data_IF_675692212259
#
_entry.id   IF_675692212259
#
_cell.length_a   1.000
_cell.length_b   1.000
_cell.length_c   1.000
_cell.angle_alpha   90.00
_cell.angle_beta   90.00
_cell.angle_gamma   90.00
#
_symmetry.space_group_name_H-M   'P 1'
#
loop_
_entity.id
_entity.type
_entity.pdbx_description
1 polymer ?
#
# COMPACT_ATOMS: atom_id res chain seq x y z
N UNK A 1 -17.60 3.28 -9.03
CA UNK A 1 -18.50 1.97 -8.31
C UNK A 1 -16.98 1.85 -7.43
N UNK A 2 -17.63 0.96 -5.75
CA UNK A 2 -16.91 0.45 -4.56
C UNK A 2 -15.54 0.12 -5.38
N UNK A 3 -15.39 -0.87 -6.73
CA UNK A 3 -14.08 -1.16 -7.16
C UNK A 3 -13.58 -0.52 -7.19
N UNK A 4 -13.07 0.65 -8.03
CA UNK A 4 -12.72 1.74 -8.23
C UNK A 4 -11.91 2.44 -6.93
N UNK A 5 -12.98 2.29 -5.73
CA UNK A 5 -12.45 3.14 -4.69
C UNK A 5 -11.03 2.30 -3.91
N UNK A 6 -10.96 0.70 -4.26
CA UNK A 6 -10.35 0.01 -3.36
C UNK A 6 -9.70 -0.31 -4.10
N UNK A 7 -9.44 -0.25 -5.59
CA UNK A 7 -8.25 0.01 -6.98
C UNK A 7 -7.71 1.11 -5.98
N UNK A 8 -7.99 2.33 -6.26
CA UNK A 8 -7.42 3.31 -5.97
C UNK A 8 -6.92 3.64 -4.33
N UNK A 9 -6.91 3.15 -3.75
CA UNK A 9 -6.69 3.01 -1.90
C UNK A 9 -5.36 1.82 -2.01
N UNK A 10 -5.19 0.73 -2.88
CA UNK A 10 -4.30 -0.21 -2.77
C UNK A 10 -2.98 0.39 -3.60
N UNK A 11 -3.66 1.44 -5.03
CA UNK A 11 -2.88 2.44 -5.80
C UNK A 11 -2.09 3.13 -4.76
N UNK A 12 -2.48 3.90 -3.64
CA UNK A 12 -2.02 4.87 -2.81
C UNK A 12 -1.36 4.06 -1.75
N UNK A 13 -1.33 2.68 -1.31
CA UNK A 13 -0.92 2.14 -0.20
C UNK A 13 0.87 1.87 -1.30
N UNK A 14 0.51 1.15 -2.48
CA UNK A 14 1.45 0.80 -3.10
C UNK A 14 2.68 1.73 -3.00
N UNK A 15 1.97 2.86 -3.76
CA UNK A 15 3.21 4.00 -4.07
C UNK A 15 3.51 4.74 -2.74
N UNK A 16 2.86 4.63 -1.47
CA UNK A 16 3.61 5.19 0.01
C UNK A 16 4.92 4.24 0.17
N UNK A 17 4.52 2.73 0.29
CA UNK A 17 5.83 1.78 0.33
C UNK A 17 7.00 1.97 -0.88
N UNK A 18 6.33 2.01 -1.46
CA UNK A 18 7.79 2.58 -2.84
C UNK A 18 8.43 3.40 -2.25
N UNK A 19 7.62 5.12 -2.21
CA UNK A 19 8.65 6.11 -1.15
C UNK A 19 9.09 6.10 -0.16
N UNK A 20 8.52 5.21 0.48
CA UNK A 20 9.10 4.83 2.20
C UNK A 20 10.06 3.41 1.58
N UNK A 21 10.60 3.21 0.64
CA UNK A 21 11.58 2.04 0.44
C UNK A 21 10.93 0.49 0.62
N UNK A 22 9.99 0.53 1.54
CA UNK A 22 9.65 -0.98 1.93
C UNK A 22 8.90 -1.74 1.32
N UNK A 23 8.05 -1.40 -0.41
CA UNK A 23 7.68 -2.26 -1.12
C UNK A 23 8.79 -3.07 -1.43
N UNK A 24 8.91 -4.17 -0.64
CA UNK A 24 9.84 -5.39 -1.28
C UNK A 24 9.32 -6.57 -2.18
N UNK A 25 10.06 -7.27 -2.44
CA UNK A 25 9.87 -8.63 -3.29
C UNK A 25 9.37 -9.63 -2.57
N UNK A 26 8.61 -9.58 -1.61
CA UNK A 26 7.95 -10.76 -0.50
C UNK A 26 6.61 -9.90 -0.63
N UNK A 27 6.11 -8.23 -0.67
CA UNK A 27 5.27 -8.11 -0.79
C UNK A 27 4.09 -8.41 -2.04
N UNK A 28 5.24 -8.21 -3.21
CA UNK A 28 4.77 -8.10 -4.34
C UNK A 28 4.54 -9.88 -4.69
N UNK A 29 5.22 -10.94 -4.06
CA UNK A 29 5.34 -12.28 -4.32
C UNK A 29 4.07 -12.78 -3.23
N UNK A 30 3.98 -12.00 -2.47
CA UNK A 30 2.71 -12.42 -1.40
C UNK A 30 1.30 -11.89 -2.36
N UNK A 31 1.63 -10.86 -2.78
CA UNK A 31 0.08 -10.56 -4.04
C UNK A 31 -0.03 -11.21 -5.22
N UNK A 32 1.27 -11.52 -5.93
CA UNK A 32 0.96 -12.81 -7.12
C UNK A 32 0.30 -13.83 -6.39
N UNK A 33 0.33 -14.79 -5.23
CA UNK A 33 0.29 -15.62 -4.37
C UNK A 33 -0.98 -15.95 -3.85
N UNK A 34 -1.63 -14.76 -3.90
CA UNK A 34 -2.88 -14.32 -3.56
C UNK A 34 -3.76 -14.23 -4.20
N UNK A 35 -3.57 -14.37 -5.78
CA UNK A 35 -4.32 -14.06 -7.03
C UNK A 35 -3.94 -15.40 -7.40
N UNK A 36 -2.86 -16.04 -7.10
CA UNK A 36 -3.11 -18.00 -7.84
C UNK A 36 -3.58 -18.87 -7.07
N UNK A 37 -4.04 -18.60 -5.73
CA UNK A 37 -4.73 -18.95 -4.68
C UNK A 37 -6.79 -18.26 -4.84
N UNK A 38 -6.55 -17.61 -5.43
CA UNK A 38 -8.09 -17.18 -6.28
C UNK A 38 -8.65 -17.83 -7.17
N UNK A 39 -7.49 -17.73 -7.90
CA UNK A 39 -7.80 -18.32 -9.11
C UNK A 39 -8.06 -20.03 -9.45
N UNK A 40 -7.28 -20.39 -8.04
CA UNK A 40 -7.36 -21.91 -8.20
C UNK A 40 -8.84 -22.24 -7.41
N UNK A 41 -9.38 -21.60 -7.38
CA UNK A 41 -11.42 -21.81 -6.31
C UNK A 41 -11.71 -21.90 -7.52
N UNK A 42 -11.47 -21.57 -8.48
CA UNK A 42 -12.35 -21.81 -9.88
C UNK A 42 -11.74 -23.08 -11.06
N UNK A 43 -11.23 -23.92 -10.34
CA UNK A 43 -10.58 -25.13 -10.74
C UNK A 43 -9.14 -24.99 -11.87
N UNK A 44 -9.43 -23.38 -11.79
CA UNK A 44 -7.38 -23.16 -12.91
C UNK A 44 -6.32 -23.80 -11.85
N UNK A 45 -5.48 -24.59 -13.12
CA UNK A 45 -4.40 -25.04 -12.17
C UNK A 45 -3.55 -23.70 -12.17
N UNK A 46 -2.46 -23.97 -11.17
CA UNK A 46 -1.78 -22.89 -11.17
C UNK A 46 -1.36 -22.81 -12.48
N UNK A 47 0.16 -23.82 -12.66
CA UNK A 47 0.56 -24.09 -14.42
C UNK A 47 0.07 -22.97 -15.17
N UNK A 48 -1.71 -23.25 -15.55
CA UNK A 48 -1.69 -22.45 -16.43
C UNK A 48 -1.85 -20.93 -16.02
N UNK A 49 -2.10 -20.56 -14.76
CA UNK A 49 -2.39 -19.30 -14.31
C UNK A 49 -1.22 -19.10 -14.37
N UNK A 50 0.34 -19.54 -13.97
CA UNK A 50 1.89 -18.82 -14.08
C UNK A 50 2.46 -18.51 -15.59
N UNK A 51 2.29 -20.14 -16.20
CA UNK A 51 3.21 -20.36 -17.22
C UNK A 51 2.48 -20.16 -18.72
N UNK A 52 1.26 -20.31 -18.33
CA UNK A 52 0.79 -20.41 -19.97
C UNK A 52 -0.23 -19.33 -20.11
N UNK A 53 -0.64 -18.26 -19.20
CA UNK A 53 -1.68 -16.70 -19.03
C UNK A 53 -0.52 -15.78 -18.68
N UNK A 54 0.38 -16.20 -17.92
CA UNK A 54 1.41 -15.17 -17.12
C UNK A 54 1.19 -14.16 -16.55
N UNK A 55 -0.53 -14.65 -15.86
CA UNK A 55 -1.60 -13.61 -15.56
C UNK A 55 -0.51 -12.74 -14.32
N UNK A 56 -0.41 -13.51 -13.47
CA UNK A 56 0.65 -12.96 -12.11
C UNK A 56 1.61 -11.97 -12.37
N UNK A 57 2.36 -12.13 -13.66
CA UNK A 57 3.44 -11.07 -13.65
C UNK A 57 2.91 -9.96 -14.47
N UNK A 58 1.66 -9.60 -14.62
CA UNK A 58 1.09 -8.26 -14.78
C UNK A 58 -0.10 -8.04 -13.74
N UNK A 59 -0.26 -6.49 -14.28
CA UNK A 59 -0.93 -5.89 -13.29
C UNK A 59 -2.94 -6.25 -13.33
N UNK A 60 -2.73 -6.50 -14.20
CA UNK A 60 -3.78 -7.19 -14.93
C UNK A 60 -4.55 -8.02 -14.59
N UNK A 61 -3.99 -9.12 -13.78
CA UNK A 61 -3.95 -10.18 -12.44
C UNK A 61 -5.50 -9.64 -11.55
N UNK A 62 -5.43 -7.85 -11.26
CA UNK A 62 -6.46 -7.90 -10.30
C UNK A 62 -7.24 -7.41 -10.75
N UNK A 63 -8.06 -7.69 -11.84
CA UNK A 63 -8.95 -7.64 -12.61
C UNK A 63 -10.16 -8.93 -12.12
N UNK A 64 -9.23 -10.10 -12.08
CA UNK A 64 -10.14 -11.66 -11.49
C UNK A 64 -10.38 -10.95 -9.97
N UNK A 65 -9.80 -10.44 -9.48
CA UNK A 65 -10.39 -10.28 -7.71
C UNK A 65 -12.26 -9.75 -7.83
N UNK A 66 -12.50 -9.96 -6.96
CA UNK A 66 -13.62 -9.34 -6.25
C UNK A 66 -13.96 -8.16 -5.53
N UNK A 67 -14.74 -7.49 -4.85
CA UNK A 67 -14.39 -6.20 -3.84
C UNK A 67 -14.13 -6.77 -2.65
N UNK A 68 -14.75 -8.45 -2.08
CA UNK A 68 -14.49 -9.34 -1.31
C UNK A 68 -12.44 -9.06 -1.26
N UNK A 69 -11.58 -9.49 -2.27
CA UNK A 69 -10.78 -10.20 -2.33
C UNK A 69 -9.25 -8.51 -2.39
N UNK A 70 -10.10 -7.46 -2.77
CA UNK A 70 -9.52 -6.53 -3.33
C UNK A 70 -9.60 -5.58 -1.10
N UNK A 71 -10.52 -5.86 -0.66
CA UNK A 71 -10.37 -5.29 0.94
C UNK A 71 -9.89 -6.45 1.35
N UNK A 72 -9.38 -7.68 1.33
CA UNK A 72 -8.82 -8.35 2.18
C UNK A 72 -6.98 -8.03 2.23
N UNK A 73 -6.89 -7.56 0.35
CA UNK A 73 -5.57 -6.89 0.01
C UNK A 73 -5.59 -5.46 1.23
N UNK A 74 -6.29 -4.60 0.64
CA UNK A 74 -5.96 -3.34 1.75
C UNK A 74 -5.66 -3.61 3.12
N UNK A 75 -6.67 -4.50 3.85
CA UNK A 75 -6.58 -4.54 5.43
C UNK A 75 -5.03 -5.63 5.43
N UNK A 76 -4.52 -5.80 4.62
CA UNK A 76 -3.19 -7.02 4.84
C UNK A 76 -2.01 -5.89 4.60
N UNK A 77 -2.12 -5.07 3.53
CA UNK A 77 -1.28 -3.65 3.22
C UNK A 77 -1.34 -3.15 4.52
N UNK A 78 -2.48 -2.64 5.20
CA UNK A 78 -2.47 -1.89 6.27
C UNK A 78 -2.22 -2.94 6.87
N UNK A 79 -1.66 -3.38 7.57
CA UNK A 79 -0.64 -4.35 8.78
C UNK A 79 0.75 -3.76 8.40
N UNK A 80 0.95 -3.80 7.65
CA UNK A 80 2.39 -3.25 7.17
C UNK A 80 2.62 -1.66 7.55
N UNK A 81 3.47 -1.82 8.95
CA UNK A 81 3.68 -0.25 9.30
C UNK A 81 5.15 0.12 8.33
N UNK A 82 4.57 1.20 7.99
CA UNK A 82 5.43 2.32 7.64
C UNK A 82 6.26 3.30 8.52
N UNK A 83 6.66 2.39 9.18
CA UNK A 83 7.59 3.11 10.25
C UNK A 83 9.10 3.42 9.14
N UNK A 84 9.13 4.85 9.03
CA UNK A 84 10.38 5.25 8.05
C UNK A 84 11.51 5.04 9.46
N UNK A 85 12.60 3.96 8.60
CA UNK A 85 13.46 3.69 9.20
C UNK A 85 14.95 5.03 8.75
N UNK A 86 14.72 6.39 8.36
CA UNK A 86 15.40 7.18 8.55
C UNK A 86 15.49 8.30 9.72
N UNK A 87 15.20 8.41 10.41
CA UNK A 87 14.76 9.13 11.65
C UNK A 87 14.65 10.64 11.34
N UNK A 88 13.27 10.74 10.07
CA UNK A 88 13.19 11.76 9.62
C UNK A 88 11.58 12.64 10.15
N UNK A 89 11.32 11.23 10.36
CA UNK A 89 9.85 11.50 11.29
C UNK A 89 10.09 12.01 12.94
N UNK A 90 11.11 11.52 13.38
CA UNK A 90 11.28 12.73 14.63
C UNK A 90 11.61 14.17 14.44
N UNK A 91 12.65 14.04 13.44
CA UNK A 91 12.90 15.16 13.17
C UNK A 91 11.98 16.79 12.66
N UNK A 92 10.75 15.88 11.82
CA UNK A 92 9.67 16.74 11.41
C UNK A 92 8.55 16.88 12.45
N UNK A 93 8.12 15.84 13.48
CA UNK A 93 7.44 16.24 15.19
C UNK A 93 8.39 16.94 15.79
N UNK A 94 9.39 17.48 15.87
CA UNK A 94 9.99 17.65 16.45
C UNK A 94 10.23 19.58 16.06
N UNK A 95 10.43 19.89 14.37
CA UNK A 95 10.17 20.89 14.40
C UNK A 95 8.67 21.47 14.41
N UNK A 96 7.38 20.84 14.22
CA UNK A 96 6.48 21.26 14.12
C UNK A 96 5.77 22.19 15.79
N UNK A 97 6.56 21.05 17.10
CA UNK A 97 6.29 21.21 18.01
C UNK A 97 7.59 22.47 18.49
N UNK A 98 8.47 23.03 18.33
CA UNK A 98 8.86 24.20 18.10
C UNK A 98 8.56 24.66 17.30
N UNK A 99 7.89 25.36 16.64
CA UNK A 99 7.32 26.53 15.49
C UNK A 99 5.85 27.05 15.79
N UNK A 100 5.34 26.42 17.11
CA UNK A 100 4.12 26.21 17.90
C UNK A 100 4.70 27.32 19.07
N UNK A 101 6.02 26.98 19.54
CA UNK A 101 6.27 28.09 20.82
C UNK A 101 6.57 29.73 20.62
N UNK A 102 6.74 30.29 19.24
CA UNK A 102 7.44 31.54 19.27
C UNK A 102 6.77 32.36 18.89
N UNK A 103 4.78 31.93 18.87
CA UNK A 103 4.45 33.50 18.86
C UNK A 103 3.92 33.70 20.52
N UNK A 104 5.00 34.61 20.85
CA UNK A 104 4.92 35.06 21.91
C UNK A 104 4.02 36.79 21.23
N UNK A 105 3.59 37.13 21.48
CA UNK A 105 2.59 38.30 21.03
C UNK A 105 4.00 39.59 21.76
N UNK A 106 4.40 40.29 20.85
CA UNK A 106 5.12 41.63 21.10
C UNK A 106 3.76 42.82 20.66
N UNK A 107 3.39 43.24 21.72
CA UNK A 107 2.55 43.94 21.60
C UNK A 107 3.62 45.37 21.51
N UNK A 108 3.55 46.04 20.28
CA UNK A 108 3.88 47.34 19.84
C UNK A 108 2.71 48.27 20.62
N UNK A 109 3.09 49.01 21.96
CA UNK A 109 2.28 50.10 22.03
C UNK A 109 3.75 51.61 21.35
N UNK A 110 2.30 52.28 20.81
CA UNK A 110 3.35 53.25 20.22
C UNK A 110 3.60 54.57 21.02
#
# INVERSE_FOLDING_TARGET
GERGKLLREIRLLLVSFEECKILSCGIRDWMMRFVIRHLAQFEVSEHTIITECRLVETPQSICFLECRELNQIIDLLKLIKCERDDGADLVSRAVDSSWGRTRVKEKIEI
#
